data_IF_046381019639
#
_entry.id   IF_046381019639
#
_cell.length_a   1.000
_cell.length_b   1.000
_cell.length_c   1.000
_cell.angle_alpha   90.00
_cell.angle_beta   90.00
_cell.angle_gamma   90.00
#
_symmetry.space_group_name_H-M   'P 1'
#
loop_
_entity.id
_entity.type
_entity.pdbx_description
1 polymer ?
#
# COMPACT_ATOMS: atom_id res chain seq x y z
N UNK A 1 18.21 1.93 21.34
CA UNK A 1 16.87 2.93 21.17
C UNK A 1 15.77 2.17 22.50
N UNK A 2 14.81 2.27 23.33
CA UNK A 2 13.89 1.72 23.64
C UNK A 2 12.64 1.60 22.74
N UNK A 3 11.97 0.57 22.35
CA UNK A 3 11.20 0.53 21.46
C UNK A 3 9.82 -0.43 22.06
N UNK A 4 8.78 0.59 22.03
CA UNK A 4 8.11 0.43 22.92
C UNK A 4 6.69 -0.63 22.56
N UNK A 5 6.58 -1.69 21.37
CA UNK A 5 6.38 -1.89 20.55
C UNK A 5 6.85 -3.25 20.26
N UNK A 6 7.79 -3.57 20.33
CA UNK A 6 8.65 -4.79 20.38
C UNK A 6 7.83 -6.03 20.65
N UNK A 7 7.30 -6.06 22.21
CA UNK A 7 6.46 -7.46 22.66
C UNK A 7 5.37 -6.76 22.46
N UNK A 8 4.47 -6.30 21.54
CA UNK A 8 3.50 -6.11 21.63
C UNK A 8 2.68 -7.09 20.18
N UNK A 9 1.55 -7.68 20.49
CA UNK A 9 0.65 -8.23 18.98
C UNK A 9 0.64 -7.63 18.12
N UNK A 10 1.14 -6.96 16.60
CA UNK A 10 0.55 -6.74 15.60
C UNK A 10 -0.80 -6.22 15.80
N UNK A 11 -1.61 -5.23 15.97
CA UNK A 11 -3.18 -4.83 15.80
C UNK A 11 -3.26 -4.21 14.18
N UNK A 12 -4.35 -5.07 13.21
CA UNK A 12 -4.64 -4.30 11.79
C UNK A 12 -4.80 -3.19 12.09
N UNK A 13 -5.31 -2.36 13.07
CA UNK A 13 -6.14 -1.02 13.28
C UNK A 13 -4.47 0.10 13.90
N UNK A 14 -2.98 -0.97 14.10
CA UNK A 14 -2.30 -0.48 14.74
C UNK A 14 -1.13 0.19 13.67
N UNK A 15 -0.23 1.12 14.23
CA UNK A 15 0.97 2.02 13.01
C UNK A 15 1.60 0.89 11.89
N UNK A 16 2.24 1.15 10.78
CA UNK A 16 2.83 0.52 9.68
C UNK A 16 4.13 0.35 10.49
N UNK A 17 4.76 -0.70 10.84
CA UNK A 17 5.77 -0.86 11.09
C UNK A 17 7.09 -0.79 10.10
N UNK A 18 6.88 -0.54 8.49
CA UNK A 18 7.67 0.07 7.52
C UNK A 18 6.91 0.33 6.37
N UNK A 19 7.65 0.93 6.02
CA UNK A 19 7.01 1.32 4.45
C UNK A 19 8.40 1.54 3.46
N UNK A 20 7.51 0.73 2.07
CA UNK A 20 8.70 0.92 1.40
C UNK A 20 8.09 1.30 -0.49
N UNK A 21 9.12 1.81 -1.38
CA UNK A 21 8.43 2.55 -2.36
C UNK A 21 7.81 1.12 -3.00
N UNK A 22 6.98 1.45 -4.08
CA UNK A 22 6.42 0.73 -4.85
C UNK A 22 6.68 1.34 -6.34
N UNK A 23 7.13 -0.11 -6.87
CA UNK A 23 7.06 0.13 -8.66
C UNK A 23 5.68 -0.69 -9.20
N UNK A 24 4.86 -0.04 -9.97
CA UNK A 24 3.65 -0.46 -10.48
C UNK A 24 3.92 -1.60 -11.22
N UNK A 25 3.65 -2.64 -11.19
CA UNK A 25 3.47 -3.99 -12.03
C UNK A 25 2.31 -4.75 -12.57
N UNK A 26 2.13 -5.06 -13.55
CA UNK A 26 0.94 -6.45 -13.70
C UNK A 26 0.86 -7.37 -13.03
N UNK A 27 2.39 -7.85 -13.40
CA UNK A 27 1.93 -9.66 -12.91
C UNK A 27 3.49 -10.23 -11.85
N UNK A 28 3.67 -8.37 -10.91
CA UNK A 28 4.88 -8.98 -9.74
C UNK A 28 3.58 -8.53 -8.14
N UNK A 29 3.35 -9.49 -7.56
CA UNK A 29 2.70 -9.01 -6.46
C UNK A 29 4.39 -8.14 -5.23
N UNK A 30 3.43 -7.67 -4.29
CA UNK A 30 4.44 -7.13 -3.26
C UNK A 30 4.60 -7.83 -2.48
N UNK A 31 5.72 -7.84 -1.94
CA UNK A 31 6.40 -8.82 -1.09
C UNK A 31 5.42 -9.39 -0.23
N UNK A 32 4.36 -8.62 0.80
CA UNK A 32 3.61 -9.16 1.20
C UNK A 32 2.36 -8.30 1.02
N UNK A 33 1.28 -8.41 1.63
CA UNK A 33 -0.40 -7.34 1.26
C UNK A 33 0.16 -6.21 2.34
N UNK A 34 -0.09 -4.99 1.49
CA UNK A 34 0.29 -3.62 1.94
C UNK A 34 -1.22 -3.42 3.21
N UNK A 35 -1.21 -3.33 4.17
CA UNK A 35 -2.35 -2.69 5.42
C UNK A 35 -3.14 -1.08 4.42
N UNK A 36 -2.20 -0.54 3.54
CA UNK A 36 -2.44 0.83 3.05
C UNK A 36 -1.09 1.32 2.06
N UNK A 37 -1.90 1.90 0.92
CA UNK A 37 -0.86 2.51 0.43
C UNK A 37 -0.69 4.24 0.55
N UNK A 38 0.41 4.89 0.47
CA UNK A 38 0.34 6.47 0.52
C UNK A 38 0.80 6.60 -1.15
N UNK A 39 0.32 7.99 -0.93
CA UNK A 39 0.54 8.35 -3.10
C UNK A 39 1.23 9.72 -2.51
N UNK A 40 2.20 9.93 -3.64
CA UNK A 40 2.79 11.44 -3.30
C UNK A 40 2.06 12.91 -4.18
N UNK A 41 2.07 11.98 -5.48
CA UNK A 41 1.49 12.29 -6.82
C UNK A 41 0.22 11.78 -7.35
N UNK A 42 -1.12 12.20 -7.02
CA UNK A 42 -2.59 12.09 -7.43
C UNK A 42 -2.59 11.58 -8.71
N UNK A 43 -3.71 10.65 -9.10
CA UNK A 43 -4.31 9.98 -10.12
C UNK A 43 -5.00 8.83 -10.64
N UNK A 44 -5.31 8.20 -11.14
CA UNK A 44 -5.53 6.68 -11.35
C UNK A 44 -4.45 5.97 -10.72
N UNK A 45 -5.22 5.44 -9.93
CA UNK A 45 -4.50 4.11 -9.28
C UNK A 45 -5.52 2.73 -9.16
N UNK A 46 -4.71 1.82 -10.04
CA UNK A 46 -5.23 0.53 -10.26
C UNK A 46 -4.91 -0.59 -9.49
N UNK A 47 -5.22 -0.95 -8.04
CA UNK A 47 -4.60 -2.26 -7.56
C UNK A 47 -5.46 -3.46 -7.63
N UNK A 48 -4.76 -4.89 -7.32
CA UNK A 48 -5.20 -5.99 -7.04
C UNK A 48 -5.58 -5.81 -5.34
N UNK A 49 -6.47 -6.17 -4.89
CA UNK A 49 -6.89 -6.17 -3.68
C UNK A 49 -6.24 -7.32 -3.02
N UNK A 50 -6.66 -7.24 -1.19
CA UNK A 50 -6.23 -8.72 -0.91
C UNK A 50 -7.21 -9.04 -0.88
N UNK A 51 -8.58 -9.40 -1.29
CA UNK A 51 -9.68 -10.50 -1.54
C UNK A 51 -9.46 -10.78 -3.50
N UNK A 52 -7.85 -10.72 -4.17
CA UNK A 52 -8.01 -10.83 -5.53
C UNK A 52 -8.46 -10.23 -6.43
N UNK A 53 -9.08 -8.87 -5.97
CA UNK A 53 -9.98 -8.54 -6.89
C UNK A 53 -9.22 -6.96 -7.85
N UNK A 54 -9.55 -6.64 -8.77
CA UNK A 54 -8.89 -5.19 -9.09
C UNK A 54 -10.00 -4.19 -9.12
N UNK A 55 -9.35 -3.09 -8.79
CA UNK A 55 -10.11 -1.73 -8.42
C UNK A 55 -9.42 -0.74 -8.96
N UNK A 56 -9.84 0.29 -9.87
CA UNK A 56 -9.12 1.36 -10.03
C UNK A 56 -10.05 2.49 -9.65
N UNK A 57 -9.32 3.79 -8.46
CA UNK A 57 -9.66 4.43 -8.03
C UNK A 57 -9.06 5.95 -8.71
N UNK A 58 -9.70 7.02 -8.44
CA UNK A 58 -9.01 8.35 -8.01
C UNK A 58 -8.42 8.74 -7.37
N UNK A 59 -6.99 9.27 -6.43
CA UNK A 59 -6.96 9.04 -5.41
C UNK A 59 -6.21 10.42 -5.47
N UNK A 60 -6.33 11.77 -4.16
CA UNK A 60 -5.42 12.59 -4.50
C UNK A 60 -3.81 12.95 -4.00
N UNK A 61 -3.28 14.09 -4.18
CA UNK A 61 -1.87 14.12 -3.50
C UNK A 61 -1.91 13.74 -2.62
N UNK A 62 -0.97 13.31 -2.04
CA UNK A 62 -0.39 12.94 -0.36
C UNK A 62 -0.73 12.41 0.37
N UNK A 63 -1.63 11.35 -0.23
CA UNK A 63 -3.12 10.41 0.49
C UNK A 63 -2.63 9.27 0.77
N UNK A 64 -3.07 9.01 1.44
CA UNK A 64 -3.63 7.85 2.41
C UNK A 64 -4.43 6.39 2.30
N UNK A 65 -4.49 5.72 1.39
CA UNK A 65 -5.26 4.81 0.98
C UNK A 65 -5.53 3.74 1.92
N UNK A 66 -6.41 3.49 3.19
CA UNK A 66 -6.43 2.59 3.56
C UNK A 66 -7.23 1.10 3.23
N UNK A 67 -6.73 0.53 2.26
CA UNK A 67 -7.35 -0.35 1.70
C UNK A 67 -5.83 -1.56 1.61
N UNK A 68 -6.21 -3.04 1.86
CA UNK A 68 -5.10 -4.02 1.95
C UNK A 68 -4.76 -4.27 0.12
N UNK A 69 -3.78 -4.01 -0.07
CA UNK A 69 -3.48 -4.09 -1.30
C UNK A 69 -2.68 -5.46 -1.21
N UNK A 70 -2.97 -6.34 -2.84
CA UNK A 70 -2.05 -7.28 -3.06
C UNK A 70 -0.50 -6.99 -4.00
N UNK A 71 -1.13 -5.79 -4.96
CA UNK A 71 -0.85 -5.50 -6.30
C UNK A 71 -1.13 -4.27 -6.62
N UNK A 72 -0.15 -3.72 -6.97
CA UNK A 72 0.21 -2.21 -7.64
C UNK A 72 0.23 -2.28 -9.46
N UNK A 73 -1.26 -2.13 -10.21
CA UNK A 73 -0.66 -2.36 -11.18
C UNK A 73 -0.31 -1.30 -12.40
N UNK A 74 0.55 -1.58 -12.93
CA UNK A 74 1.19 -0.64 -14.24
C UNK A 74 0.56 -0.40 -15.06
N UNK A 75 -1.01 -0.90 -15.78
CA UNK A 75 -1.87 -0.83 -16.38
C UNK A 75 -3.01 -0.09 -15.56
N UNK A 76 -3.54 0.96 -15.88
CA UNK A 76 -4.20 2.16 -15.25
C UNK A 76 -4.39 2.65 -14.00
N UNK A 77 -2.55 2.48 -13.53
CA UNK A 77 -2.23 3.60 -12.82
C UNK A 77 -1.16 4.87 -13.49
N UNK A 78 -2.03 6.16 -12.88
CA UNK A 78 -1.40 7.25 -13.33
C UNK A 78 -0.50 7.99 -11.87
N UNK A 79 -0.98 7.68 -11.04
CA UNK A 79 -0.34 8.13 -9.77
C UNK A 79 1.07 7.96 -9.68
N UNK A 80 2.22 8.02 -8.86
CA UNK A 80 3.52 8.53 -8.98
C UNK A 80 3.52 8.65 -6.74
N UNK A 81 4.89 8.01 -6.63
CA UNK A 81 5.61 8.41 -5.47
C UNK A 81 4.57 6.88 -4.86
N UNK A 82 4.55 6.35 -4.85
CA UNK A 82 3.33 5.63 -4.11
C UNK A 82 4.30 4.85 -2.91
N UNK A 83 4.08 4.28 -2.00
CA UNK A 83 4.75 3.61 -1.29
C UNK A 83 3.93 2.97 -0.18
N UNK A 84 3.90 1.63 0.38
CA UNK A 84 2.74 0.59 0.59
C UNK A 84 3.64 0.44 2.36
N UNK A 85 2.05 0.16 3.01
CA UNK A 85 2.73 0.48 4.42
C UNK A 85 2.14 -0.91 4.98
N UNK A 86 3.43 -1.47 5.75
CA UNK A 86 3.34 -3.21 5.82
C UNK A 86 2.94 -3.23 7.56
N UNK A 87 2.22 -4.05 8.16
CA UNK A 87 1.99 -4.32 9.51
C UNK A 87 2.65 -5.49 9.29
N UNK A 88 3.77 -6.04 10.16
CA UNK A 88 4.79 -7.26 10.69
C UNK A 88 4.19 -7.47 12.07
#
# INVERSE_FOLDING_TARGET
MYDPFKNRIPEATGPASDILPVLPADETDLPQVAAALYIETGGALSIVTASNEIRTIIVGDLSVLPVRARRVRATGTTATGIHALFIA
#
